data_IF_246072639940
#
_entry.id   IF_246072639940
#
_cell.length_a   1.000
_cell.length_b   1.000
_cell.length_c   1.000
_cell.angle_alpha   90.00
_cell.angle_beta   90.00
_cell.angle_gamma   90.00
#
_symmetry.space_group_name_H-M   'P 1'
#
loop_
_entity.id
_entity.type
_entity.pdbx_description
1 polymer ?
#
# COMPACT_ATOMS: atom_id res chain seq x y z
N UNK A 1 11.15 0.44 -1.55
CA UNK A 1 10.32 -1.00 -1.48
C UNK A 1 10.93 -1.88 -2.27
N UNK A 2 11.08 -2.95 -1.69
CA UNK A 2 11.36 -4.46 -2.42
C UNK A 2 10.42 -4.89 -3.92
N UNK A 3 10.84 -3.75 -4.88
CA UNK A 3 9.71 -4.01 -5.74
C UNK A 3 10.05 -5.27 -6.32
N UNK A 4 10.49 -5.54 -6.40
CA UNK A 4 10.65 -7.47 -6.84
C UNK A 4 10.19 -8.95 -5.92
N UNK A 5 10.85 -8.22 -4.57
CA UNK A 5 9.19 -9.53 -3.90
C UNK A 5 8.19 -9.41 -3.70
N UNK A 6 7.47 -8.12 -4.09
CA UNK A 6 6.09 -7.50 -4.33
C UNK A 6 6.07 -7.67 -5.76
N UNK A 7 6.67 -8.06 -6.78
CA UNK A 7 6.49 -8.60 -7.48
C UNK A 7 6.44 -10.38 -8.04
N UNK A 8 7.09 -11.31 -6.89
CA UNK A 8 6.67 -12.14 -6.40
C UNK A 8 5.70 -12.39 -6.10
N UNK A 9 5.68 -11.80 -4.84
CA UNK A 9 4.50 -11.91 -3.86
C UNK A 9 3.02 -11.85 -4.89
N UNK A 10 2.78 -11.37 -5.77
CA UNK A 10 1.58 -10.98 -6.54
C UNK A 10 1.70 -12.45 -7.49
N UNK A 11 2.42 -12.63 -8.46
CA UNK A 11 2.66 -13.77 -8.96
C UNK A 11 2.21 -15.21 -8.25
N UNK A 12 2.77 -14.95 -7.18
CA UNK A 12 2.36 -16.37 -6.55
C UNK A 12 1.22 -16.17 -5.68
N UNK A 13 0.22 -14.94 -6.12
CA UNK A 13 -0.88 -15.15 -5.38
C UNK A 13 -1.29 -14.71 -3.81
N UNK A 14 0.37 -14.58 -3.20
CA UNK A 14 0.30 -14.44 -2.07
C UNK A 14 0.25 -13.28 -1.15
N UNK A 15 -1.09 -13.33 -0.74
CA UNK A 15 -1.71 -11.92 -0.48
C UNK A 15 -0.87 -11.45 0.72
N UNK A 16 -0.37 -12.93 1.79
CA UNK A 16 0.46 -12.16 3.13
C UNK A 16 1.32 -11.83 2.47
N UNK A 17 2.17 -12.15 1.74
CA UNK A 17 3.48 -11.36 1.99
C UNK A 17 3.81 -10.30 1.01
N UNK A 18 2.21 -9.99 0.21
CA UNK A 18 1.92 -8.88 -0.24
C UNK A 18 1.80 -7.95 0.56
N UNK A 19 0.37 -8.31 1.80
CA UNK A 19 0.03 -7.10 2.75
C UNK A 19 1.59 -6.61 3.79
N UNK A 20 2.17 -7.56 3.71
CA UNK A 20 3.49 -6.98 4.85
C UNK A 20 4.54 -5.73 3.86
N UNK A 21 4.91 -6.16 2.62
CA UNK A 21 5.67 -5.67 1.85
C UNK A 21 4.91 -3.89 1.73
N UNK A 22 4.02 -3.41 1.47
CA UNK A 22 2.80 -2.68 1.28
C UNK A 22 3.04 -2.18 2.89
N UNK A 23 2.56 -2.60 3.85
CA UNK A 23 3.31 -2.23 5.28
C UNK A 23 4.62 -1.22 5.29
N UNK A 24 5.32 -2.44 4.87
CA UNK A 24 6.52 -2.14 4.84
C UNK A 24 7.21 -0.37 3.87
N UNK A 25 6.44 -0.59 2.87
CA UNK A 25 6.70 0.80 2.04
C UNK A 25 6.00 1.91 2.79
N UNK A 26 4.51 1.66 2.96
CA UNK A 26 3.66 2.96 4.03
C UNK A 26 4.81 3.42 5.12
N UNK A 27 5.66 2.35 6.23
CA UNK A 27 6.47 2.81 6.84
C UNK A 27 7.45 3.71 6.40
N UNK A 28 7.60 3.21 5.67
CA UNK A 28 9.29 4.33 5.10
C UNK A 28 8.78 5.61 4.75
N UNK A 29 7.66 5.66 3.55
CA UNK A 29 7.03 6.74 3.37
C UNK A 29 7.06 7.65 4.90
N UNK A 30 6.32 7.46 5.98
CA UNK A 30 5.97 8.07 7.65
C UNK A 30 7.21 8.62 7.79
N UNK A 31 8.47 7.08 7.36
CA UNK A 31 9.78 7.64 8.29
C UNK A 31 10.47 8.91 7.74
N UNK A 32 10.37 8.26 6.36
CA UNK A 32 11.06 9.72 5.37
C UNK A 32 10.68 11.13 5.75
N UNK A 33 9.23 11.17 5.88
CA UNK A 33 8.22 12.29 6.33
C UNK A 33 8.58 13.06 8.04
N UNK A 34 9.28 12.07 8.54
CA UNK A 34 9.10 11.99 10.14
C UNK A 34 7.65 12.50 10.97
N UNK A 35 6.86 11.54 10.31
CA UNK A 35 5.46 11.43 10.33
C UNK A 35 5.38 10.25 11.72
N UNK A 36 5.89 10.33 12.78
CA UNK A 36 6.03 9.15 13.98
C UNK A 36 4.71 9.08 14.76
N UNK A 37 3.99 9.36 14.39
CA UNK A 37 2.43 9.37 15.19
C UNK A 37 1.57 8.70 13.92
N UNK A 38 1.85 9.00 12.31
CA UNK A 38 0.83 8.20 11.45
C UNK A 38 1.82 6.67 11.46
N UNK A 39 2.59 6.97 11.76
CA UNK A 39 3.97 5.50 11.66
C UNK A 39 3.53 4.61 12.95
N UNK A 40 2.98 5.19 14.29
CA UNK A 40 1.98 4.27 15.08
C UNK A 40 0.98 3.88 14.57
N UNK A 41 0.16 4.88 13.90
CA UNK A 41 -1.14 4.38 13.50
C UNK A 41 -1.02 3.15 11.85
N UNK A 42 -0.15 3.29 11.55
CA UNK A 42 -0.21 2.49 10.48
C UNK A 42 -0.06 0.97 10.67
N UNK A 43 1.28 0.87 12.12
CA UNK A 43 1.76 -0.29 12.76
C UNK A 43 0.51 -1.01 13.38
N UNK A 44 -0.79 -0.28 14.24
CA UNK A 44 -1.47 -0.89 14.51
C UNK A 44 -2.82 -1.21 13.59
N UNK A 45 -2.93 -0.29 12.55
CA UNK A 45 -3.80 -0.70 11.62
C UNK A 45 -3.67 -2.14 11.11
N UNK A 46 -2.29 -2.38 10.81
CA UNK A 46 -1.75 -3.39 10.31
C UNK A 46 -1.71 -4.78 10.65
N UNK A 47 -1.22 -4.46 12.21
CA UNK A 47 -1.69 -5.58 13.50
C UNK A 47 -3.33 -6.00 12.87
N UNK A 48 -4.37 -5.57 12.64
CA UNK A 48 -5.74 -5.64 13.07
C UNK A 48 -5.94 -6.15 11.15
N UNK A 49 -5.25 -5.89 10.26
CA UNK A 49 -5.26 -6.03 8.89
C UNK A 49 -5.16 -7.39 8.63
N UNK A 50 -3.90 -7.81 9.57
CA UNK A 50 -3.50 -8.98 9.22
C UNK A 50 -3.80 -10.40 10.07
N UNK A 51 -4.86 -10.00 11.36
CA UNK A 51 -6.04 -10.65 12.26
C UNK A 51 -7.15 -10.85 10.92
N UNK A 52 -7.27 -9.92 10.83
CA UNK A 52 -8.69 -9.66 9.86
C UNK A 52 -8.54 -10.10 8.12
N UNK A 53 -7.46 -10.40 7.79
CA UNK A 53 -6.92 -10.65 6.20
C UNK A 53 -6.83 -12.48 5.92
N UNK A 54 -6.89 -13.03 6.97
CA UNK A 54 -7.03 -14.38 7.39
C UNK A 54 -8.58 -14.68 6.63
N UNK A 55 -9.73 -13.60 6.34
CA UNK A 55 -10.95 -13.69 5.67
C UNK A 55 -10.91 -13.15 4.61
N UNK A 56 -10.15 -12.12 3.73
CA UNK A 56 -10.89 -11.40 3.03
C UNK A 56 -9.31 -11.64 1.81
N UNK A 57 -10.30 -12.09 0.97
CA UNK A 57 -9.84 -12.95 -0.44
C UNK A 57 -9.11 -11.06 -1.54
N UNK A 58 -7.85 -11.96 -1.44
CA UNK A 58 -7.13 -11.04 -2.51
C UNK A 58 -7.35 -10.86 -3.79
N UNK A 59 -7.74 -9.74 -4.50
CA UNK A 59 -8.00 -9.62 -6.37
C UNK A 59 -6.62 -9.43 -6.21
N UNK A 60 -6.23 -10.08 -7.08
CA UNK A 60 -4.86 -10.09 -7.72
C UNK A 60 -4.62 -8.96 -8.82
N UNK A 61 -5.83 -8.73 -9.23
CA UNK A 61 -6.05 -7.03 -10.02
C UNK A 61 -5.84 -6.30 -9.22
N UNK A 62 -5.84 -5.91 -7.75
CA UNK A 62 -6.20 -4.70 -7.34
C UNK A 62 -4.69 -4.27 -6.64
N UNK A 63 -3.57 -6.00 -6.18
CA UNK A 63 -2.43 -5.63 -6.31
C UNK A 63 -1.49 -5.06 -6.86
N UNK A 64 -1.77 -5.71 -8.31
CA UNK A 64 -1.01 -4.93 -9.60
C UNK A 64 -1.24 -3.93 -9.74
N UNK A 65 -2.46 -3.09 -9.22
CA UNK A 65 -2.86 -1.71 -9.38
C UNK A 65 -2.21 -0.80 -8.19
N UNK A 66 -1.73 -1.42 -7.19
CA UNK A 66 -1.44 -0.99 -5.80
C UNK A 66 0.46 -1.00 -6.38
N UNK A 67 0.96 -2.13 -7.11
CA UNK A 67 2.64 -1.98 -7.40
C UNK A 67 2.71 -0.97 -8.04
N UNK A 68 1.46 -0.48 -9.21
CA UNK A 68 1.77 0.32 -10.17
C UNK A 68 1.80 1.61 -9.81
N UNK A 69 0.69 2.08 -8.33
CA UNK A 69 0.85 3.28 -7.83
C UNK A 69 1.78 3.52 -7.32
N UNK A 70 2.63 2.76 -6.15
CA UNK A 70 4.12 3.14 -5.79
C UNK A 70 4.65 2.89 -5.99
N UNK A 71 4.82 2.97 -7.59
CA UNK A 71 5.98 3.15 -8.60
C UNK A 71 5.66 4.69 -9.21
N UNK A 72 4.42 5.26 -9.17
CA UNK A 72 4.32 6.67 -9.21
C UNK A 72 4.79 7.48 -8.72
N UNK A 73 4.64 6.84 -6.74
CA UNK A 73 4.64 7.67 -5.93
C UNK A 73 6.55 7.90 -5.77
N UNK A 74 7.10 6.25 -5.61
CA UNK A 74 8.19 6.41 -6.05
C UNK A 74 9.10 7.69 -6.86
N UNK A 75 8.64 7.43 -8.26
CA UNK A 75 8.61 8.20 -9.25
C UNK A 75 9.16 9.53 -9.42
N UNK A 76 7.63 10.04 -8.24
CA UNK A 76 7.54 11.97 -7.92
C UNK A 76 8.35 11.65 -7.03
N UNK A 77 9.23 11.30 -5.80
CA UNK A 77 9.82 11.32 -4.61
C UNK A 77 11.10 11.64 -5.84
N UNK A 78 11.86 11.16 -6.65
CA UNK A 78 12.97 10.28 -7.40
C UNK A 78 12.98 11.99 -8.09
N UNK A 79 12.23 12.41 -9.04
CA UNK A 79 11.58 13.62 -9.24
C UNK A 79 11.52 15.25 -8.33
N UNK A 80 11.82 15.04 -7.37
CA UNK A 80 11.81 16.00 -6.16
C UNK A 80 10.61 16.99 -6.39
N UNK A 81 9.70 16.56 -7.10
CA UNK A 81 8.70 17.65 -6.98
C UNK A 81 7.31 17.34 -6.19
N UNK A 82 7.42 17.59 -5.18
CA UNK A 82 6.72 17.13 -3.76
C UNK A 82 5.43 17.39 -4.31
N UNK A 83 4.54 18.31 -4.80
CA UNK A 83 3.37 18.19 -5.59
C UNK A 83 2.52 17.29 -6.58
N UNK A 84 3.40 16.59 -7.22
CA UNK A 84 3.43 15.66 -7.90
C UNK A 84 3.32 14.31 -6.96
N UNK A 85 4.44 14.15 -5.72
CA UNK A 85 4.01 13.01 -4.53
C UNK A 85 3.18 13.58 -4.07
N UNK A 86 2.66 14.44 -3.52
CA UNK A 86 1.38 14.46 -2.71
C UNK A 86 0.14 14.17 -3.89
N UNK A 87 0.06 14.46 -4.84
CA UNK A 87 -0.89 13.96 -5.81
C UNK A 87 -0.69 12.55 -6.00
N UNK A 88 0.09 11.71 -6.46
CA UNK A 88 0.71 10.29 -6.17
C UNK A 88 -0.39 9.90 -5.29
N UNK A 89 0.15 10.38 -3.75
CA UNK A 89 -0.22 9.00 -2.77
C UNK A 89 -2.01 9.46 -2.20
N UNK A 90 -2.71 10.87 -3.00
CA UNK A 90 -3.98 11.27 -2.59
C UNK A 90 -4.49 10.47 -3.79
N UNK A 91 -3.96 9.82 -4.79
CA UNK A 91 -4.48 9.24 -5.81
C UNK A 91 -4.56 7.50 -5.53
N UNK A 92 -3.56 7.30 -5.04
CA UNK A 92 -3.64 5.96 -4.41
C UNK A 92 -4.68 5.40 -2.97
N UNK A 93 -4.57 6.50 -2.38
CA UNK A 93 -5.36 6.89 -0.87
C UNK A 93 -7.05 6.56 -1.76
N UNK A 94 -7.26 7.29 -2.50
CA UNK A 94 -8.99 7.31 -2.94
C UNK A 94 -9.25 5.95 -3.52
N UNK A 95 -8.23 5.20 -4.63
CA UNK A 95 -8.58 3.87 -4.94
C UNK A 95 -8.69 2.65 -4.17
N UNK A 96 -7.58 3.13 -2.87
CA UNK A 96 -7.76 1.74 -1.56
C UNK A 96 -9.11 2.07 -1.16
N UNK A 97 -9.72 3.38 -1.18
CA UNK A 97 -11.08 3.83 -0.08
C UNK A 97 -12.12 3.13 -0.84
N UNK A 98 -11.77 3.07 -2.17
CA UNK A 98 -13.27 2.93 -3.09
C UNK A 98 -13.41 1.21 -3.58
N UNK A 99 -12.07 0.53 -2.66
CA UNK A 99 -11.57 -0.95 -3.02
C UNK A 99 -12.87 -1.42 -1.95
N UNK A 100 -12.84 -0.39 -0.41
CA UNK A 100 -13.26 -1.41 0.47
C UNK A 100 -14.97 -0.62 0.38
N UNK A 101 -15.16 -0.14 -0.19
CA UNK A 101 -16.85 0.45 -0.47
C UNK A 101 -17.55 -1.13 -1.11
N UNK A 102 -16.64 -1.50 -2.15
CA UNK A 102 -17.16 -2.45 -2.72
C UNK A 102 -17.97 -3.67 -1.87
N UNK A 103 -16.79 -3.99 -0.72
CA UNK A 103 -16.80 -4.92 0.06
C UNK A 103 -18.29 -4.78 1.34
N UNK A 104 -18.75 -3.77 1.64
CA UNK A 104 -19.53 -3.37 2.20
C UNK A 104 -21.09 -3.62 1.66
N UNK A 105 -21.05 -3.38 0.18
CA UNK A 105 -22.62 -3.95 -0.41
C UNK A 105 -22.44 -5.09 -0.92
N UNK A 106 -22.10 -6.18 -0.34
CA UNK A 106 -22.00 -7.32 -1.26
C UNK A 106 -22.48 -8.50 -0.16
#
# INVERSE_FOLDING_TARGET
MNSEATRRSIQNDDAISFIRLDHDFHLSLTRLANFTIIEQVLNNLHNLTQLMGLKAVSKHRRMKNVLMEHHQIIQALEEKNPELASQAILNHLEKTKETFIIVDDS
#
